data_IF_262725684758
#
_entry.id   IF_262725684758
#
_cell.length_a   1.000
_cell.length_b   1.000
_cell.length_c   1.000
_cell.angle_alpha   90.00
_cell.angle_beta   90.00
_cell.angle_gamma   90.00
#
_symmetry.space_group_name_H-M   'P 1'
#
loop_
_entity.id
_entity.type
_entity.pdbx_description
1 polymer ?
#
# COMPACT_ATOMS: atom_id res chain seq x y z
N UNK A 1 -9.98 -17.56 -9.38
CA UNK A 1 -11.57 -16.68 -9.43
C UNK A 1 -11.05 -15.36 -9.00
N UNK A 2 -10.74 -15.01 -7.99
CA UNK A 2 -10.38 -13.34 -7.56
C UNK A 2 -9.89 -12.53 -8.67
N UNK A 3 -8.43 -13.49 -9.42
CA UNK A 3 -7.87 -12.28 -10.38
C UNK A 3 -9.38 -12.05 -11.70
N UNK A 4 -10.15 -13.15 -11.99
CA UNK A 4 -10.73 -12.58 -12.67
C UNK A 4 -12.04 -12.01 -12.14
N UNK A 5 -12.81 -12.11 -11.04
CA UNK A 5 -13.86 -10.88 -10.90
C UNK A 5 -12.80 -9.48 -10.83
N UNK A 6 -11.66 -9.22 -10.14
CA UNK A 6 -11.18 -7.70 -10.72
C UNK A 6 -10.90 -7.38 -11.48
N UNK A 7 -10.49 -8.28 -12.76
CA UNK A 7 -10.48 -7.78 -14.38
C UNK A 7 -11.87 -7.65 -14.62
N UNK A 8 -12.89 -8.58 -14.25
CA UNK A 8 -14.20 -8.07 -14.68
C UNK A 8 -14.90 -7.17 -14.25
N UNK A 9 -14.13 -6.20 -13.08
CA UNK A 9 -14.74 -5.17 -12.52
C UNK A 9 -14.05 -4.02 -12.99
N UNK A 10 -13.09 -4.14 -13.51
CA UNK A 10 -12.25 -3.18 -14.01
C UNK A 10 -12.47 -3.13 -15.68
N UNK A 11 -13.07 -3.95 -16.52
CA UNK A 11 -12.99 -3.78 -17.73
C UNK A 11 -13.86 -2.89 -18.55
N UNK A 12 -14.68 -2.12 -17.66
CA UNK A 12 -15.37 -1.21 -18.41
C UNK A 12 -15.14 0.14 -17.94
N UNK A 13 -13.66 0.19 -17.08
CA UNK A 13 -13.03 1.89 -16.63
C UNK A 13 -11.84 2.35 -17.65
N UNK A 14 -11.32 3.01 -17.52
CA UNK A 14 -10.55 3.90 -18.00
C UNK A 14 -9.11 2.89 -17.96
N UNK A 15 -9.39 2.15 -16.32
CA UNK A 15 -7.73 1.10 -16.52
C UNK A 15 -8.28 -0.12 -17.66
N UNK A 16 -8.92 -0.41 -18.01
CA UNK A 16 -9.65 -1.64 -18.98
C UNK A 16 -8.21 -2.11 -19.81
N UNK A 17 -7.42 -0.93 -20.56
CA UNK A 17 -6.24 -1.63 -21.17
C UNK A 17 -5.42 -2.66 -20.14
N UNK A 18 -4.77 -2.02 -18.99
CA UNK A 18 -4.18 -2.39 -18.00
C UNK A 18 -4.24 -3.05 -16.83
N UNK A 19 -6.13 -4.03 -16.97
CA UNK A 19 -7.28 -4.45 -15.52
C UNK A 19 -6.15 -5.53 -15.52
N UNK A 20 -5.54 -6.47 -16.54
CA UNK A 20 -4.75 -7.78 -15.64
C UNK A 20 -3.70 -7.49 -14.79
N UNK A 21 -2.58 -6.53 -14.86
CA UNK A 21 -1.78 -5.95 -14.44
C UNK A 21 -2.28 -5.47 -12.85
N UNK A 22 -3.31 -4.46 -12.85
CA UNK A 22 -3.94 -4.40 -11.79
C UNK A 22 -4.83 -5.26 -10.90
N UNK A 23 -5.65 -5.71 -11.61
CA UNK A 23 -6.23 -7.24 -10.97
C UNK A 23 -5.67 -8.01 -9.94
N UNK A 24 -4.11 -8.13 -10.62
CA UNK A 24 -2.70 -9.28 -9.91
C UNK A 24 -2.47 -8.09 -8.60
N UNK A 25 -2.23 -7.26 -8.63
CA UNK A 25 -1.88 -6.48 -7.82
C UNK A 25 -2.82 -6.10 -6.63
N UNK A 26 -3.90 -5.80 -6.84
CA UNK A 26 -5.25 -5.90 -6.12
C UNK A 26 -5.74 -7.05 -5.79
N UNK A 27 -5.42 -7.68 -6.02
CA UNK A 27 -5.72 -9.72 -5.05
C UNK A 27 -4.82 -9.94 -4.35
N UNK A 28 -2.98 -9.99 -4.39
CA UNK A 28 -1.92 -9.95 -4.20
C UNK A 28 -1.89 -9.03 -2.72
N UNK A 29 -2.52 -7.59 -2.61
CA UNK A 29 -2.80 -6.43 -1.82
C UNK A 29 -3.93 -7.26 -0.37
N UNK A 30 -5.38 -7.78 -0.91
CA UNK A 30 -5.96 -8.11 -0.52
C UNK A 30 -5.93 -9.74 0.29
N UNK A 31 -4.83 -10.74 -0.43
CA UNK A 31 -4.38 -11.69 0.41
C UNK A 31 -3.26 -11.27 1.52
N UNK A 32 -2.79 -10.23 1.29
CA UNK A 32 -1.59 -9.80 2.38
C UNK A 32 -2.08 -9.46 3.82
N UNK A 33 -3.52 -9.02 3.29
CA UNK A 33 -4.09 -8.17 4.66
C UNK A 33 -5.29 -9.15 5.14
N UNK A 34 -5.30 -10.17 4.62
CA UNK A 34 -6.61 -10.79 4.78
C UNK A 34 -6.39 -12.04 6.12
N UNK A 35 -7.41 -11.95 7.14
CA UNK A 35 -7.10 -12.62 8.52
C UNK A 35 -8.34 -13.70 8.23
N UNK A 36 -7.75 -14.93 9.10
CA UNK A 36 -8.44 -16.03 8.96
C UNK A 36 -9.21 -15.84 10.07
N UNK A 37 -10.21 -15.82 10.78
CA UNK A 37 -11.31 -15.94 12.16
C UNK A 37 -12.50 -16.77 11.75
N UNK A 38 -12.45 -17.88 12.56
CA UNK A 38 -13.13 -18.88 12.82
C UNK A 38 -13.88 -19.35 11.50
N UNK A 39 -12.80 -19.84 10.25
CA UNK A 39 -12.94 -20.22 8.85
C UNK A 39 -13.23 -19.39 7.98
N UNK A 40 -13.55 -17.76 8.19
CA UNK A 40 -13.87 -16.79 7.25
C UNK A 40 -12.60 -16.52 7.24
N UNK A 41 -12.68 -15.74 6.00
CA UNK A 41 -12.07 -14.82 5.96
C UNK A 41 -12.48 -13.50 6.06
N UNK A 42 -11.52 -11.99 6.78
CA UNK A 42 -12.16 -10.62 7.11
C UNK A 42 -11.03 -10.43 6.17
N UNK A 43 -11.61 -8.62 5.89
CA UNK A 43 -10.17 -7.87 5.62
C UNK A 43 -10.83 -6.39 5.69
N UNK A 44 -9.93 -6.36 6.18
CA UNK A 44 -10.04 -4.82 6.46
C UNK A 44 -9.88 -3.96 5.31
N UNK A 45 -10.31 -2.85 4.40
CA UNK A 45 -9.81 -2.29 3.35
C UNK A 45 -8.86 -0.88 4.12
N UNK A 46 -9.03 -0.44 5.01
CA UNK A 46 -8.13 0.65 5.71
C UNK A 46 -6.63 -0.20 5.27
N UNK A 47 -6.46 -1.68 5.55
CA UNK A 47 -5.10 -1.75 6.09
C UNK A 47 -4.19 -1.89 4.39
N UNK A 48 -5.65 -1.25 3.40
CA UNK A 48 -4.34 -1.21 2.23
C UNK A 48 -4.75 0.43 1.42
N UNK A 49 -3.21 0.98 1.65
CA UNK A 49 -3.05 2.16 1.24
C UNK A 49 -2.70 2.33 -0.54
N UNK A 50 -3.55 3.09 -0.80
CA UNK A 50 -3.47 3.29 -2.13
C UNK A 50 -2.73 5.06 -2.45
N UNK A 51 -1.68 4.79 -2.30
CA UNK A 51 -0.63 6.15 -2.77
C UNK A 51 -0.53 6.30 -4.31
N UNK A 52 -0.93 7.19 -4.33
CA UNK A 52 -0.79 7.98 -6.43
C UNK A 52 0.01 9.64 -6.31
N UNK A 53 1.48 9.01 -7.05
CA UNK A 53 2.14 9.89 -7.94
C UNK A 53 2.11 10.30 -8.93
N UNK A 54 1.98 11.46 -9.52
CA UNK A 54 1.64 11.42 -11.10
C UNK A 54 3.40 11.72 -11.85
N UNK A 55 3.50 11.17 -12.98
CA UNK A 55 5.03 11.28 -13.55
C UNK A 55 5.11 10.08 -14.66
N UNK A 56 4.77 8.79 -13.91
CA UNK A 56 5.39 7.26 -14.29
C UNK A 56 3.84 6.75 -15.16
N UNK A 57 4.33 5.41 -16.03
CA UNK A 57 3.18 4.56 -16.22
C UNK A 57 2.22 3.89 -15.53
N UNK A 58 0.98 3.36 -15.61
CA UNK A 58 0.07 2.68 -15.25
C UNK A 58 0.24 1.36 -14.75
N UNK A 59 1.79 0.55 -15.37
CA UNK A 59 2.65 0.01 -15.25
C UNK A 59 3.69 -0.28 -14.51
N UNK A 60 3.77 1.02 -13.77
CA UNK A 60 4.71 1.23 -12.79
C UNK A 60 4.08 1.53 -11.43
N UNK A 61 3.21 0.70 -11.16
CA UNK A 61 2.46 0.90 -9.98
C UNK A 61 2.54 -0.56 -9.11
N UNK A 62 3.46 0.01 -8.08
CA UNK A 62 4.02 -1.28 -7.48
C UNK A 62 3.32 -1.85 -5.87
N UNK A 63 3.19 -3.18 -5.86
CA UNK A 63 2.89 -3.59 -4.33
C UNK A 63 3.69 -3.29 -3.85
N UNK A 64 3.70 -2.56 -2.48
CA UNK A 64 5.17 -2.55 -1.37
C UNK A 64 4.30 -3.21 -0.48
N UNK A 65 5.31 -4.34 0.07
CA UNK A 65 4.91 -5.09 1.46
C UNK A 65 5.43 -4.41 2.73
N UNK A 66 4.76 -3.10 3.04
CA UNK A 66 4.48 -2.07 3.99
C UNK A 66 3.61 -1.10 3.70
N UNK A 67 4.76 0.09 4.29
CA UNK A 67 3.35 1.47 4.52
C UNK A 67 4.29 2.81 3.58
N UNK A 68 3.86 3.23 2.57
CA UNK A 68 4.20 4.07 2.01
C UNK A 68 4.25 5.22 2.60
N UNK A 69 4.56 6.43 3.39
CA UNK A 69 4.49 7.84 4.05
C UNK A 69 4.80 8.74 2.75
N UNK A 70 4.09 9.69 3.03
CA UNK A 70 4.72 10.82 2.07
C UNK A 70 5.13 11.87 2.96
N UNK A 71 6.11 11.45 3.46
CA UNK A 71 6.65 13.04 4.43
C UNK A 71 7.95 13.09 4.18
N UNK A 72 8.38 13.87 4.45
CA UNK A 72 10.33 14.27 4.70
C UNK A 72 10.98 13.66 5.73
N UNK A 73 12.56 13.48 5.52
CA UNK A 73 13.31 13.80 6.92
C UNK A 73 13.39 14.98 6.99
N UNK A 74 12.53 14.61 8.91
CA UNK A 74 12.99 16.48 9.35
C UNK A 74 14.61 16.98 8.99
N UNK A 75 15.39 16.62 9.11
CA UNK A 75 17.08 17.04 9.49
C UNK A 75 17.81 16.29 7.95
N UNK A 76 18.26 17.42 7.52
CA UNK A 76 19.61 17.12 6.10
C UNK A 76 20.20 15.57 6.51
N UNK A 77 21.06 15.88 8.10
CA UNK A 77 22.39 15.18 8.28
C UNK A 77 21.34 13.91 8.50
N UNK A 78 19.94 13.33 8.50
CA UNK A 78 19.17 12.22 8.88
C UNK A 78 19.97 11.34 7.61
N UNK A 79 19.93 9.89 7.91
CA UNK A 79 20.41 8.69 7.09
C UNK A 79 19.19 8.93 6.12
N UNK A 80 19.38 8.89 4.72
CA UNK A 80 17.92 8.90 3.68
C UNK A 80 17.88 6.90 3.60
N UNK A 81 18.95 6.26 4.12
CA UNK A 81 18.41 4.69 4.06
C UNK A 81 18.71 4.16 5.36
N UNK A 82 18.44 3.23 5.95
CA UNK A 82 18.52 2.38 6.64
C UNK A 82 17.88 0.88 6.72
N UNK A 83 18.72 -0.08 6.66
CA UNK A 83 18.80 -0.96 6.75
C UNK A 83 18.44 -2.36 7.81
N UNK A 84 17.69 -3.22 8.33
CA UNK A 84 17.46 -3.57 9.12
C UNK A 84 17.21 -2.42 10.29
N UNK A 85 16.16 -1.31 9.99
CA UNK A 85 15.81 -0.63 10.91
C UNK A 85 14.94 -0.91 12.25
N UNK A 86 14.97 -0.50 13.38
CA UNK A 86 13.82 -0.55 13.95
C UNK A 86 13.08 0.46 13.95
N UNK A 87 11.92 0.41 14.30
CA UNK A 87 10.96 1.66 13.53
C UNK A 87 10.03 1.99 15.49
N UNK A 88 10.37 3.28 15.93
CA UNK A 88 9.76 3.93 16.84
C UNK A 88 8.10 4.22 16.50
N UNK A 89 6.94 4.15 17.19
CA UNK A 89 5.60 4.64 16.64
C UNK A 89 5.56 5.36 17.87
N UNK A 90 5.31 7.06 17.82
CA UNK A 90 5.34 7.81 18.90
C UNK A 90 4.00 8.63 18.79
N UNK A 91 3.12 8.92 19.49
CA UNK A 91 1.97 9.80 19.31
C UNK A 91 2.35 11.29 20.27
N UNK A 92 3.04 11.04 20.48
CA UNK A 92 3.14 12.33 21.16
C UNK A 92 4.41 13.38 20.35
N UNK A 93 4.22 14.45 21.02
CA UNK A 93 5.35 15.48 20.49
C UNK A 93 7.00 15.50 21.23
N UNK A 94 7.61 15.61 20.43
CA UNK A 94 9.41 15.76 21.09
C UNK A 94 9.52 17.13 21.11
N UNK A 95 8.84 17.78 22.34
CA UNK A 95 9.34 18.90 22.96
C UNK A 95 9.17 19.01 24.25
N UNK A 96 9.76 20.78 24.75
CA UNK A 96 9.59 20.67 26.67
C UNK A 96 8.54 21.37 26.75
N UNK A 97 7.80 20.43 27.21
CA UNK A 97 6.43 21.86 27.36
C UNK A 97 6.73 22.35 29.25
N UNK A 98 6.28 23.17 28.92
CA UNK A 98 6.63 24.63 29.74
C UNK A 98 5.88 24.28 31.16
#
# INVERSE_FOLDING_TARGET
YLKMTAMTSMASKLVAEHREYLADLAVRSILQVAEKEEGKYKVDIDDVKVEKKPGESVRDTKLINGLVLDKEIVHSGMPKRIENSKIALLDSALEIEK
#
